data_IF_255707101134
#
_entry.id   IF_255707101134
#
_cell.length_a   1.000
_cell.length_b   1.000
_cell.length_c   1.000
_cell.angle_alpha   90.00
_cell.angle_beta   90.00
_cell.angle_gamma   90.00
#
_symmetry.space_group_name_H-M   'P 1'
#
loop_
_entity.id
_entity.type
_entity.pdbx_description
1 polymer ?
#
# COMPACT_ATOMS: atom_id res chain seq x y z
N UNK A 1 13.66 -26.10 6.36
CA UNK A 1 12.63 -25.67 4.96
C UNK A 1 13.33 -26.49 3.95
N UNK A 2 14.36 -26.58 3.74
CA UNK A 2 15.23 -27.80 3.12
C UNK A 2 14.46 -28.87 2.08
N UNK A 3 14.00 -30.18 3.38
CA UNK A 3 13.41 -30.92 2.38
C UNK A 3 12.31 -31.14 1.91
N UNK A 4 11.36 -29.93 1.81
CA UNK A 4 10.19 -29.84 0.87
C UNK A 4 10.31 -29.23 -0.36
N UNK A 5 9.34 -29.27 -1.60
CA UNK A 5 9.82 -28.86 -2.86
C UNK A 5 9.13 -27.34 -2.81
N UNK A 6 9.90 -26.37 -3.79
CA UNK A 6 9.82 -24.96 -3.42
C UNK A 6 8.30 -24.69 -3.96
N UNK A 7 7.55 -25.45 -4.84
CA UNK A 7 6.33 -25.47 -5.47
C UNK A 7 5.44 -25.46 -4.41
N UNK A 8 5.38 -26.62 -3.34
CA UNK A 8 4.55 -27.52 -2.46
C UNK A 8 4.42 -25.82 -1.35
N UNK A 9 5.73 -25.64 -1.04
CA UNK A 9 6.00 -24.39 -0.04
C UNK A 9 5.19 -23.02 -0.26
N UNK A 10 5.31 -23.04 -1.87
CA UNK A 10 4.61 -21.77 -2.27
C UNK A 10 2.83 -21.96 -2.64
N UNK A 11 2.77 -23.46 -2.71
CA UNK A 11 1.11 -23.62 -2.63
C UNK A 11 0.47 -22.67 -1.52
N UNK A 12 1.11 -23.68 -0.34
CA UNK A 12 0.62 -23.41 0.97
C UNK A 12 0.76 -22.45 1.49
N UNK A 13 1.45 -21.33 1.13
CA UNK A 13 1.75 -20.16 1.09
C UNK A 13 0.74 -19.39 0.57
N UNK A 14 0.18 -19.64 -0.41
CA UNK A 14 -0.97 -19.59 -0.99
C UNK A 14 -2.44 -19.25 -0.21
N UNK A 15 -2.25 -20.61 0.14
CA UNK A 15 -3.73 -21.03 0.97
C UNK A 15 -3.57 -19.97 2.06
N UNK A 16 -2.85 -19.88 2.74
CA UNK A 16 -2.47 -19.23 4.18
C UNK A 16 -2.67 -17.96 4.00
N UNK A 17 -2.03 -17.36 2.89
CA UNK A 17 -2.29 -15.81 2.81
C UNK A 17 -3.64 -15.14 2.18
N UNK A 18 -4.32 -16.27 1.53
CA UNK A 18 -5.55 -15.77 1.25
C UNK A 18 -6.62 -16.01 2.57
N UNK A 19 -6.14 -17.12 3.48
CA UNK A 19 -7.46 -17.34 4.54
C UNK A 19 -7.49 -16.23 5.86
N UNK A 20 -5.98 -15.40 5.46
CA UNK A 20 -5.26 -14.54 5.75
C UNK A 20 -6.12 -12.90 5.62
N UNK A 21 -5.78 -12.91 4.08
CA UNK A 21 -6.19 -11.89 4.00
C UNK A 21 -7.98 -11.63 4.12
N UNK A 22 -8.76 -12.77 3.84
CA UNK A 22 -10.47 -12.94 4.01
C UNK A 22 -10.72 -12.38 5.60
N UNK A 23 -9.74 -11.94 6.43
CA UNK A 23 -10.20 -11.79 7.62
C UNK A 23 -10.07 -10.46 7.54
N UNK A 24 -9.71 -9.44 6.52
CA UNK A 24 -9.33 -7.86 6.50
C UNK A 24 -11.07 -7.48 6.33
N UNK A 25 -11.64 -7.02 7.35
CA UNK A 25 -12.51 -6.41 6.92
C UNK A 25 -12.55 -4.75 6.37
N UNK A 26 -13.20 -4.19 5.64
CA UNK A 26 -13.44 -3.11 5.25
C UNK A 26 -14.13 -2.00 5.71
N UNK A 27 -14.60 -2.64 6.98
CA UNK A 27 -14.65 -0.99 8.49
C UNK A 27 -13.18 -0.87 8.93
N UNK A 28 -12.27 -1.69 8.77
CA UNK A 28 -10.98 -1.53 9.42
C UNK A 28 -9.96 -0.87 8.24
N UNK A 29 -10.31 -0.89 7.13
CA UNK A 29 -9.95 0.12 6.15
C UNK A 29 -10.02 1.36 5.76
N UNK A 30 -11.40 1.14 5.96
CA UNK A 30 -11.98 3.15 5.66
C UNK A 30 -11.13 3.69 7.13
N UNK A 31 -11.54 3.29 8.14
CA UNK A 31 -11.08 3.95 9.60
C UNK A 31 -9.92 4.17 9.42
N UNK A 32 -8.87 3.23 9.01
CA UNK A 32 -7.30 3.18 8.90
C UNK A 32 -6.94 3.11 10.72
N UNK A 33 -7.54 1.94 10.36
CA UNK A 33 -7.45 1.48 12.46
C UNK A 33 -5.92 0.72 12.66
N UNK A 34 -5.10 0.73 11.58
CA UNK A 34 -3.73 0.22 11.96
C UNK A 34 -2.71 1.43 12.11
N UNK A 35 -3.14 2.60 11.60
CA UNK A 35 -2.71 3.81 12.15
C UNK A 35 -2.88 4.56 13.48
N UNK A 36 -3.88 4.06 13.79
CA UNK A 36 -4.51 4.67 15.20
C UNK A 36 -3.42 3.94 16.63
N UNK A 37 -2.79 2.88 16.37
CA UNK A 37 -2.05 2.60 17.27
C UNK A 37 -0.73 3.42 17.03
N UNK A 38 -0.18 3.47 16.18
CA UNK A 38 1.06 4.20 16.21
C UNK A 38 1.06 5.82 17.14
N UNK A 39 0.28 6.30 17.52
CA UNK A 39 -0.46 7.21 18.22
C UNK A 39 -0.64 6.97 19.81
N UNK A 40 -0.97 5.57 20.08
CA UNK A 40 -1.79 5.61 21.21
C UNK A 40 -0.48 4.81 22.35
N UNK A 41 -0.48 5.29 23.82
CA UNK A 41 0.17 5.03 25.31
C UNK A 41 0.43 3.50 24.88
N UNK A 42 1.29 3.16 25.31
CA UNK A 42 1.39 1.82 26.30
C UNK A 42 0.26 0.94 26.58
N UNK A 43 0.17 -0.03 25.95
CA UNK A 43 -1.47 -0.73 26.37
C UNK A 43 -1.37 -0.99 28.23
N UNK A 44 -2.56 -0.49 28.71
CA UNK A 44 -3.00 -1.19 29.99
C UNK A 44 -2.85 -2.60 29.95
N UNK A 45 -2.08 -2.78 31.89
CA UNK A 45 -1.94 -4.25 32.29
C UNK A 45 -3.03 -5.29 31.83
N UNK A 46 -4.06 -5.04 31.86
CA UNK A 46 -5.19 -5.79 31.40
C UNK A 46 -6.02 -5.56 30.14
N UNK A 47 -5.49 -6.78 29.52
CA UNK A 47 -6.48 -7.28 27.93
C UNK A 47 -8.12 -7.45 28.35
N UNK A 48 -8.90 -6.21 28.68
CA UNK A 48 -10.33 -6.79 28.79
C UNK A 48 -10.68 -6.68 27.06
N UNK A 49 -10.72 -8.21 26.09
CA UNK A 49 -11.13 -8.31 25.36
C UNK A 49 -12.13 -7.36 24.10
N UNK A 50 -11.07 -6.28 23.94
CA UNK A 50 -11.39 -5.20 22.70
C UNK A 50 -10.14 -5.48 21.40
N UNK A 51 -10.07 -6.59 21.48
CA UNK A 51 -9.26 -7.07 20.01
C UNK A 51 -9.76 -7.40 19.32
N UNK A 52 -11.39 -7.38 19.24
CA UNK A 52 -12.34 -7.42 17.95
C UNK A 52 -12.75 -6.38 16.69
N UNK A 53 -11.47 -5.69 16.58
CA UNK A 53 -11.27 -4.63 15.67
C UNK A 53 -10.10 -4.47 14.72
N UNK A 54 -9.51 -5.27 14.53
CA UNK A 54 -7.70 -5.12 14.33
C UNK A 54 -7.20 -6.07 12.82
N UNK A 55 -8.04 -6.59 12.03
CA UNK A 55 -8.33 -7.80 11.26
C UNK A 55 -7.56 -7.13 10.41
N UNK A 56 -7.03 -6.05 9.91
CA UNK A 56 -5.26 -5.55 9.22
C UNK A 56 -4.58 -5.10 9.77
N UNK A 57 -4.32 -5.71 10.83
CA UNK A 57 -3.36 -5.88 12.05
C UNK A 57 -2.80 -7.56 12.20
N UNK A 58 -3.66 -8.26 11.77
CA UNK A 58 -3.51 -9.57 11.66
C UNK A 58 -2.74 -9.78 10.20
N UNK A 59 -2.57 -9.22 9.16
CA UNK A 59 -1.82 -9.35 7.79
C UNK A 59 -0.81 -8.62 8.15
N UNK A 60 -0.61 -7.58 8.52
CA UNK A 60 0.44 -7.17 9.36
C UNK A 60 1.51 -7.66 9.78
N UNK A 61 0.97 -7.94 11.01
CA UNK A 61 1.82 -9.08 11.93
C UNK A 61 2.12 -10.68 11.15
N UNK A 62 1.06 -11.01 10.32
CA UNK A 62 2.10 -11.98 9.42
C UNK A 62 3.00 -11.92 8.40
N UNK A 63 2.86 -10.55 7.56
CA UNK A 63 3.96 -10.28 6.95
C UNK A 63 5.49 -10.18 7.71
N UNK A 64 5.57 -9.48 8.97
CA UNK A 64 6.42 -9.43 9.91
C UNK A 64 6.53 -10.33 10.08
N UNK A 65 6.02 -11.32 10.70
CA UNK A 65 6.09 -12.41 11.20
C UNK A 65 7.19 -13.64 10.05
N UNK A 66 6.33 -13.75 8.79
CA UNK A 66 6.58 -14.71 7.55
C UNK A 66 8.53 -13.65 7.48
N UNK A 67 8.38 -13.07 7.21
CA UNK A 67 9.71 -11.90 7.04
C UNK A 67 11.01 -12.32 7.74
N UNK A 68 10.62 -12.49 8.77
CA UNK A 68 11.72 -12.13 9.82
C UNK A 68 11.98 -13.88 10.54
N UNK A 69 11.15 -14.45 10.08
CA UNK A 69 11.07 -16.63 9.66
C UNK A 69 11.89 -16.42 8.54
N UNK A 70 12.01 -16.09 7.53
CA UNK A 70 12.68 -16.50 6.79
C UNK A 70 14.30 -15.46 7.06
N UNK A 71 14.29 -14.65 7.67
CA UNK A 71 15.49 -14.13 8.04
C UNK A 71 16.67 -14.90 8.97
N UNK A 72 15.53 -15.24 9.96
CA UNK A 72 15.68 -16.45 11.13
C UNK A 72 16.49 -17.62 10.43
N UNK A 73 15.64 -18.38 9.53
CA UNK A 73 16.08 -19.65 8.81
C UNK A 73 17.48 -19.26 8.45
N UNK A 74 17.83 -18.22 7.55
CA UNK A 74 19.07 -17.98 6.81
C UNK A 74 20.24 -17.82 8.11
N UNK A 75 19.91 -17.25 9.21
CA UNK A 75 20.92 -16.97 9.97
C UNK A 75 21.33 -17.65 10.68
N UNK A 76 20.08 -18.90 11.27
CA UNK A 76 20.62 -20.16 11.87
C UNK A 76 21.56 -21.24 11.58
N UNK A 77 21.13 -20.61 10.00
CA UNK A 77 22.24 -21.99 9.55
C UNK A 77 23.65 -21.99 9.35
N UNK A 78 24.20 -22.72 10.11
CA UNK A 78 26.19 -22.17 10.85
C UNK A 78 26.63 -22.56 9.58
N UNK A 79 26.55 -23.61 8.71
CA UNK A 79 27.00 -23.86 8.03
C UNK A 79 26.92 -23.38 5.93
N UNK A 80 27.82 -22.98 5.51
CA UNK A 80 27.92 -21.91 4.82
C UNK A 80 27.10 -22.98 3.36
N UNK A 81 27.11 -23.81 2.88
CA UNK A 81 27.02 -24.53 2.11
C UNK A 81 25.33 -24.79 2.05
N UNK A 82 25.15 -25.06 3.19
CA UNK A 82 23.76 -25.48 3.45
C UNK A 82 22.84 -24.14 3.49
N UNK A 83 23.48 -23.11 3.93
CA UNK A 83 22.84 -21.59 4.15
C UNK A 83 22.75 -20.98 2.97
N UNK A 84 23.89 -21.08 1.94
CA UNK A 84 23.64 -21.07 0.36
C UNK A 84 22.13 -22.16 -0.02
N UNK A 85 22.54 -22.80 -0.09
CA UNK A 85 21.35 -23.86 -0.55
C UNK A 85 19.50 -23.34 0.18
N UNK A 86 19.44 -22.68 1.32
CA UNK A 86 18.42 -21.61 2.01
C UNK A 86 18.37 -20.85 1.74
N UNK A 87 19.29 -19.98 1.00
CA UNK A 87 18.81 -18.67 0.52
C UNK A 87 18.18 -18.83 -1.10
N UNK A 88 18.90 -19.97 -1.48
CA UNK A 88 18.76 -20.30 -2.82
C UNK A 88 17.36 -20.73 -3.15
N UNK A 89 16.80 -21.36 -2.00
CA UNK A 89 15.54 -22.14 -1.64
C UNK A 89 14.18 -21.39 -1.63
N UNK A 90 14.69 -19.62 -0.66
CA UNK A 90 13.70 -18.70 -0.58
C UNK A 90 13.29 -18.51 -1.96
N UNK A 91 14.31 -18.11 -2.93
CA UNK A 91 14.60 -17.41 -4.17
C UNK A 91 13.60 -18.31 -5.14
N UNK A 92 13.92 -19.32 -5.08
CA UNK A 92 12.93 -20.48 -5.96
C UNK A 92 11.68 -20.36 -5.20
N UNK A 93 10.85 -20.15 -3.76
CA UNK A 93 9.79 -20.12 -3.46
C UNK A 93 9.02 -18.88 -3.70
N UNK A 94 10.14 -17.48 -3.79
CA UNK A 94 9.33 -16.47 -4.06
C UNK A 94 9.12 -16.28 -5.64
N UNK A 95 10.01 -17.34 -6.38
CA UNK A 95 9.55 -17.31 -7.91
C UNK A 95 8.45 -18.07 -8.15
N UNK A 96 7.98 -18.85 -7.35
CA UNK A 96 7.00 -19.73 -7.31
C UNK A 96 5.44 -18.88 -6.90
N UNK A 97 5.57 -17.94 -5.75
CA UNK A 97 4.70 -16.90 -5.41
C UNK A 97 4.99 -16.15 -6.38
N UNK A 98 5.38 -15.61 -7.05
CA UNK A 98 5.36 -14.55 -8.87
C UNK A 98 4.34 -15.33 -9.52
N UNK A 99 4.58 -16.61 -10.25
CA UNK A 99 4.09 -17.13 -10.91
C UNK A 99 2.77 -17.45 -10.33
N UNK A 100 2.20 -18.32 -9.14
CA UNK A 100 1.01 -17.87 -8.76
C UNK A 100 0.19 -16.77 -8.29
N UNK A 101 0.87 -15.67 -8.85
CA UNK A 101 0.25 -14.46 -8.52
C UNK A 101 0.29 -13.89 -7.13
N UNK A 102 0.79 -14.76 -5.99
CA UNK A 102 0.96 -14.60 -4.30
C UNK A 102 2.06 -13.32 -4.11
N UNK A 103 1.75 -12.08 -4.41
CA UNK A 103 2.35 -11.15 -4.15
C UNK A 103 2.93 -10.77 -2.80
N UNK A 104 1.87 -11.38 -2.30
CA UNK A 104 1.89 -11.14 -0.86
C UNK A 104 3.04 -12.37 -0.24
N UNK A 105 3.40 -13.09 -0.41
CA UNK A 105 4.67 -14.21 -0.14
C UNK A 105 5.64 -13.39 -0.54
N UNK A 106 5.60 -13.27 -2.10
CA UNK A 106 6.85 -13.00 -2.88
C UNK A 106 7.49 -11.50 -2.00
N UNK A 107 6.75 -10.52 -1.44
CA UNK A 107 6.97 -9.60 -0.82
C UNK A 107 8.13 -9.66 0.27
N UNK A 108 7.11 -10.82 1.03
CA UNK A 108 7.66 -11.05 2.44
C UNK A 108 9.32 -11.49 2.19
N UNK A 109 8.91 -12.69 1.32
CA UNK A 109 10.76 -13.39 0.59
C UNK A 109 11.70 -11.97 0.64
N UNK A 110 11.19 -10.93 -0.51
CA UNK A 110 11.95 -10.57 -0.96
C UNK A 110 12.56 -9.11 -0.29
N UNK A 111 11.50 -9.47 1.04
CA UNK A 111 12.31 -7.85 1.94
C UNK A 111 13.35 -8.55 3.07
N UNK A 112 13.16 -10.02 3.21
CA UNK A 112 13.92 -10.87 4.21
C UNK A 112 15.29 -11.03 3.93
N UNK A 113 14.98 -11.16 2.32
CA UNK A 113 16.29 -11.53 1.67
C UNK A 113 17.53 -9.80 1.28
N UNK A 114 16.73 -9.02 1.26
CA UNK A 114 16.83 -8.00 1.09
C UNK A 114 17.29 -7.30 2.46
N UNK A 115 16.92 -7.30 3.71
CA UNK A 115 17.16 -6.89 4.83
C UNK A 115 18.73 -6.74 5.29
N UNK A 116 18.97 -6.47 6.12
CA UNK A 116 20.38 -5.89 6.71
C UNK A 116 21.36 -7.24 6.69
N UNK A 117 20.42 -7.87 7.60
CA UNK A 117 21.53 -8.99 8.55
C UNK A 117 21.44 -9.88 7.02
N UNK A 118 20.87 -10.08 6.08
CA UNK A 118 20.70 -11.06 5.53
C UNK A 118 21.75 -10.72 4.30
N UNK A 119 21.62 -9.18 4.00
CA UNK A 119 22.29 -8.96 2.27
C UNK A 119 24.26 -8.48 2.54
N UNK A 120 24.22 -8.36 4.11
CA UNK A 120 25.33 -8.67 4.21
C UNK A 120 26.67 -9.63 4.25
N UNK A 121 25.66 -10.80 3.98
CA UNK A 121 26.41 -11.99 4.20
C UNK A 121 27.26 -12.36 2.71
N UNK A 122 28.23 -11.26 2.70
CA UNK A 122 28.98 -11.40 1.38
C UNK A 122 29.78 -12.65 0.81
N UNK A 123 30.31 -13.34 1.59
CA UNK A 123 30.55 -14.93 1.33
C UNK A 123 29.32 -16.19 0.42
N UNK A 124 28.38 -15.83 1.34
CA UNK A 124 26.89 -16.28 1.49
C UNK A 124 26.81 -16.24 -0.25
N UNK A 125 26.52 -14.94 -0.27
CA UNK A 125 26.48 -14.33 -1.86
C UNK A 125 26.90 -15.11 -2.87
N UNK A 126 27.94 -14.99 -3.14
CA UNK A 126 29.29 -15.14 -3.76
C UNK A 126 29.26 -16.46 -4.49
N UNK A 127 28.48 -16.96 -3.40
CA UNK A 127 28.41 -18.77 -3.33
C UNK A 127 26.65 -18.99 -4.46
N UNK A 128 25.91 -18.33 -4.26
CA UNK A 128 24.62 -18.65 -4.74
C UNK A 128 24.79 -18.83 -6.59
N UNK A 129 24.14 -19.86 -7.27
CA UNK A 129 24.45 -19.97 -8.25
C UNK A 129 23.68 -18.58 -9.05
N UNK A 130 24.42 -18.48 -10.22
CA UNK A 130 24.51 -17.70 -11.41
C UNK A 130 22.50 -17.85 -12.06
N UNK A 131 21.96 -19.00 -11.79
CA UNK A 131 20.19 -19.01 -12.38
C UNK A 131 19.65 -18.66 -10.61
N UNK A 132 19.87 -18.73 -9.46
CA UNK A 132 18.80 -18.01 -8.88
C UNK A 132 19.27 -16.77 -8.08
N UNK A 133 20.88 -16.15 -8.46
CA UNK A 133 21.08 -15.27 -8.68
C UNK A 133 20.17 -14.03 -9.40
N UNK A 134 20.29 -14.22 -10.49
CA UNK A 134 19.13 -13.69 -12.24
C UNK A 134 18.27 -13.37 -11.52
N UNK A 135 17.39 -14.72 -11.01
CA UNK A 135 16.10 -14.60 -10.44
C UNK A 135 16.07 -13.94 -9.61
N UNK A 136 16.83 -13.52 -8.67
CA UNK A 136 16.30 -12.83 -7.44
C UNK A 136 16.33 -11.23 -8.14
N UNK A 137 17.48 -10.83 -8.79
CA UNK A 137 17.27 -9.46 -9.35
C UNK A 137 16.26 -9.37 -10.26
N UNK A 138 15.85 -10.01 -10.96
CA UNK A 138 14.58 -10.03 -11.97
C UNK A 138 12.86 -9.82 -10.65
N UNK A 139 13.20 -10.55 -9.62
CA UNK A 139 12.08 -10.63 -8.91
C UNK A 139 12.38 -9.24 -7.93
N UNK A 140 13.29 -8.81 -7.73
CA UNK A 140 13.58 -7.46 -7.31
C UNK A 140 13.60 -6.24 -8.05
N UNK A 141 13.60 -6.31 -9.35
CA UNK A 141 12.88 -5.21 -10.55
C UNK A 141 11.40 -5.60 -10.55
N UNK A 142 11.25 -6.47 -10.57
CA UNK A 142 9.40 -6.66 -10.44
C UNK A 142 8.38 -5.85 -9.15
N UNK A 143 9.60 -6.08 -8.07
CA UNK A 143 9.11 -5.42 -6.84
C UNK A 143 9.47 -4.42 -6.22
N UNK A 144 9.86 -3.60 -7.39
CA UNK A 144 11.37 -2.09 -7.35
C UNK A 144 10.29 -0.99 -7.02
N UNK A 145 10.74 -0.40 -5.36
CA UNK A 145 9.97 0.98 -4.96
C UNK A 145 9.29 1.83 -6.53
N UNK A 146 9.94 1.61 -7.18
CA UNK A 146 10.54 3.30 -8.26
C UNK A 146 8.89 3.26 -9.05
N UNK A 147 8.27 4.29 -9.16
CA UNK A 147 7.16 5.18 -9.76
C UNK A 147 6.03 4.21 -9.12
N UNK A 148 6.37 4.54 -7.16
CA UNK A 148 5.29 3.30 -6.56
C UNK A 148 5.25 2.32 -6.87
N UNK A 149 5.86 1.49 -6.81
CA UNK A 149 5.93 0.23 -7.24
C UNK A 149 5.09 0.01 -8.37
N UNK A 150 5.27 0.86 -9.69
CA UNK A 150 4.54 0.10 -10.94
C UNK A 150 4.26 -0.71 -11.05
N UNK A 151 5.49 -2.22 -11.33
CA UNK A 151 5.63 -3.34 -12.11
C UNK A 151 4.44 -3.90 -11.15
N UNK A 152 4.40 -4.19 -10.00
CA UNK A 152 3.36 -4.79 -8.82
C UNK A 152 2.51 -4.05 -8.72
N UNK A 153 1.75 -2.93 -9.50
CA UNK A 153 0.80 -2.06 -9.40
C UNK A 153 0.00 -3.02 -11.04
N UNK A 154 0.78 -2.90 -11.81
CA UNK A 154 0.72 -3.09 -13.28
C UNK A 154 -0.16 -4.72 -13.00
N UNK A 155 0.65 -5.40 -12.90
CA UNK A 155 0.27 -7.21 -12.74
C UNK A 155 -0.80 -6.83 -11.65
N UNK A 156 -0.88 -6.89 -10.65
CA UNK A 156 -2.20 -6.29 -9.31
C UNK A 156 -3.43 -6.26 -10.44
N UNK A 157 -3.44 -4.91 -11.20
CA UNK A 157 -4.11 -4.47 -12.25
C UNK A 157 -4.91 -5.79 -13.32
N UNK A 158 -3.71 -6.13 -13.96
CA UNK A 158 -4.14 -7.52 -14.96
C UNK A 158 -4.88 -8.61 -14.03
N UNK A 159 -4.56 -9.12 -13.10
CA UNK A 159 -5.01 -10.15 -12.46
C UNK A 159 -6.49 -9.85 -11.79
N UNK A 160 -7.47 -7.97 -11.50
CA UNK A 160 -8.29 -8.23 -11.63
C UNK A 160 -8.82 -7.81 -12.97
N UNK A 161 -8.01 -7.03 -14.18
CA UNK A 161 -9.10 -7.34 -15.08
C UNK A 161 -9.20 -8.68 -15.98
N UNK A 162 -8.25 -9.41 -15.60
CA UNK A 162 -8.47 -10.69 -16.54
C UNK A 162 -8.54 -11.83 -16.11
N UNK A 163 -8.29 -11.56 -14.45
CA UNK A 163 -8.17 -13.08 -12.94
C UNK A 163 -9.09 -14.41 -13.90
N UNK A 164 -10.79 -13.72 -14.51
CA UNK A 164 -11.26 -14.74 -14.76
C UNK A 164 -10.85 -15.61 -15.35
N UNK A 165 -9.65 -15.49 -16.01
CA UNK A 165 -8.93 -16.65 -16.92
C UNK A 165 -7.62 -17.23 -16.47
N UNK A 166 -7.25 -16.34 -15.57
CA UNK A 166 -5.51 -16.88 -15.16
C UNK A 166 -5.25 -17.37 -13.91
N UNK A 167 -6.38 -17.60 -12.86
CA UNK A 167 -6.29 -18.39 -11.25
C UNK A 167 -6.28 -17.28 -10.03
N UNK A 168 -5.79 -18.17 -9.17
CA UNK A 168 -5.82 -17.01 -7.98
C UNK A 168 -5.02 -15.96 -7.99
N UNK A 169 -5.20 -15.13 -7.02
CA UNK A 169 -3.92 -13.72 -6.59
C UNK A 169 -3.98 -13.83 -5.26
N UNK A 170 -3.01 -13.24 -4.36
CA UNK A 170 -2.99 -12.40 -3.40
C UNK A 170 -2.20 -11.48 -3.18
N UNK A 171 -2.95 -10.53 -3.43
CA UNK A 171 -2.10 -8.50 -3.60
C UNK A 171 -1.44 -8.48 -2.41
N UNK A 172 0.04 -7.77 -2.32
CA UNK A 172 0.47 -7.17 -1.32
C UNK A 172 -0.30 -6.06 -0.91
N UNK A 173 -0.88 -6.19 0.52
CA UNK A 173 -2.03 -5.54 1.20
C UNK A 173 -1.27 -4.01 0.87
N UNK A 174 0.22 -3.89 1.31
CA UNK A 174 0.79 -2.52 1.49
C UNK A 174 0.66 -1.26 0.33
N UNK A 175 0.04 -1.70 -0.75
CA UNK A 175 0.14 -0.93 -1.51
C UNK A 175 -1.75 -0.23 -1.36
N UNK A 176 -2.27 -1.06 -0.72
CA UNK A 176 -3.72 -0.43 -0.63
C UNK A 176 -3.42 0.17 0.85
N UNK A 177 -2.79 0.24 1.32
CA UNK A 177 -2.89 0.72 3.22
C UNK A 177 -2.55 1.90 2.32
N UNK A 178 -1.18 1.96 1.72
CA UNK A 178 -0.29 3.21 1.18
C UNK A 178 -1.39 4.01 0.98
N UNK A 179 -2.26 3.46 -0.21
CA UNK A 179 -3.27 4.28 -1.15
C UNK A 179 -4.46 5.10 -0.03
N UNK A 180 -4.66 4.01 0.95
CA UNK A 180 -5.68 4.43 1.85
C UNK A 180 -5.50 5.71 2.63
N UNK A 181 -3.87 5.74 2.96
CA UNK A 181 -3.56 6.70 3.97
C UNK A 181 -3.30 7.98 2.88
N UNK A 182 -2.41 8.28 1.62
CA UNK A 182 -2.52 9.11 0.71
C UNK A 182 -4.19 10.05 0.67
N UNK A 183 -5.06 8.82 0.44
CA UNK A 183 -6.48 9.62 0.19
C UNK A 183 -6.63 10.00 1.56
N UNK A 184 -6.41 9.35 2.79
CA UNK A 184 -7.10 10.21 3.92
C UNK A 184 -6.79 11.75 4.33
N UNK A 185 -5.42 12.08 3.54
CA UNK A 185 -4.58 13.66 3.58
C UNK A 185 -5.97 14.45 2.84
N UNK A 186 -7.21 13.91 2.08
CA UNK A 186 -7.67 15.16 1.35
C UNK A 186 -8.97 15.58 2.23
N UNK A 187 -9.37 16.91 2.49
CA UNK A 187 -9.99 17.24 3.33
C UNK A 187 -11.93 16.11 3.02
N UNK A 188 -11.91 16.31 4.57
CA UNK A 188 -13.23 15.58 4.33
C UNK A 188 -14.26 16.50 4.11
N UNK A 189 -14.20 18.07 3.99
CA UNK A 189 -15.40 18.73 3.77
C UNK A 189 -14.17 19.65 2.63
N UNK A 190 -14.88 20.21 1.54
CA UNK A 190 -14.84 21.32 0.51
C UNK A 190 -15.83 22.46 0.94
N UNK A 191 -15.16 23.60 0.85
CA UNK A 191 -16.07 24.80 0.26
C UNK A 191 -16.72 24.52 -1.22
N UNK A 192 -17.77 25.37 -1.16
CA UNK A 192 -18.61 25.69 -2.44
C UNK A 192 -17.43 26.41 -3.58
N UNK A 193 -16.77 25.98 -4.84
CA UNK A 193 -16.55 27.15 -5.75
C UNK A 193 -17.41 27.72 -5.51
N UNK A 194 -17.21 29.45 -5.54
CA UNK A 194 -18.14 30.36 -5.66
C UNK A 194 -18.51 30.19 -7.26
N UNK A 195 -19.50 30.04 -7.83
CA UNK A 195 -19.93 30.38 -9.39
C UNK A 195 -19.72 31.44 -9.95
N UNK A 196 -18.67 31.57 -10.76
CA UNK A 196 -18.07 32.60 -11.45
C UNK A 196 -19.48 32.99 -12.54
N UNK A 197 -20.29 33.92 -11.96
CA UNK A 197 -21.44 34.58 -12.20
C UNK A 197 -20.84 34.00 -13.92
N UNK A 198 -21.52 33.20 -14.94
CA UNK A 198 -21.40 34.00 -16.00
C UNK A 198 -22.25 35.07 -16.57
N UNK A 199 -21.18 36.15 -16.80
CA UNK A 199 -21.89 37.60 -17.40
C UNK A 199 -22.58 37.35 -18.95
N UNK A 200 -24.04 37.02 -18.55
CA UNK A 200 -25.06 37.21 -19.74
C UNK A 200 -24.59 38.43 -20.05
N UNK A 201 -23.54 38.68 -21.02
CA UNK A 201 -23.59 39.97 -21.83
C UNK A 201 -24.56 39.50 -23.39
N UNK A 202 -25.74 39.51 -23.31
CA UNK A 202 -26.52 39.22 -24.83
C UNK A 202 -26.61 40.54 -25.76
N UNK A 203 -25.58 40.98 -26.73
CA UNK A 203 -26.03 41.86 -27.39
C UNK A 203 -25.67 41.42 -29.05
N UNK A 204 -26.36 40.69 -30.11
CA UNK A 204 -26.23 40.97 -30.95
C UNK A 204 -25.69 42.47 -32.08
N UNK A 205 -25.40 42.71 -32.52
CA UNK A 205 -25.60 43.54 -34.08
C UNK A 205 -24.34 43.16 -34.84
N UNK A 206 -24.62 43.70 -36.08
CA UNK A 206 -23.72 43.05 -37.30
C UNK A 206 -23.44 44.32 -37.56
N UNK A 207 -21.89 44.36 -37.74
CA UNK A 207 -21.64 45.14 -38.97
C UNK A 207 -20.19 45.91 -38.78
N UNK A 208 -19.23 45.25 -39.92
CA UNK A 208 -18.19 45.36 -40.76
C UNK A 208 -16.83 46.71 -40.53
N UNK A 209 -15.88 46.36 -40.11
CA UNK A 209 -14.78 47.12 -41.07
C UNK A 209 -13.56 47.84 -39.94
N UNK A 210 -12.52 47.53 -40.31
CA UNK A 210 -11.64 47.99 -40.46
C UNK A 210 -10.46 48.74 -39.44
N UNK A 211 -9.16 48.57 -39.04
CA UNK A 211 -8.21 49.31 -38.70
C UNK A 211 -8.18 49.85 -37.30
N UNK A 212 -6.62 50.61 -36.75
CA UNK A 212 -5.77 49.86 -36.56
C UNK A 212 -4.82 50.70 -35.47
N UNK A 213 -3.92 50.15 -34.60
CA UNK A 213 -2.39 51.07 -34.53
C UNK A 213 -2.69 52.07 -32.86
N UNK A 214 -1.94 51.29 -32.17
CA UNK A 214 -0.96 51.87 -31.49
C UNK A 214 -1.56 52.42 -29.94
N UNK A 215 -0.44 51.88 -28.80
CA UNK A 215 -0.01 52.87 -27.99
C UNK A 215 -0.98 53.35 -26.61
N UNK A 216 0.01 52.94 -25.46
CA UNK A 216 0.82 53.97 -24.23
C UNK A 216 -0.38 54.55 -23.27
N UNK A 217 -0.07 54.26 -21.71
CA UNK A 217 -0.07 55.56 -21.19
C UNK A 217 -1.18 55.46 -20.19
N UNK A 218 -0.50 55.22 -18.80
CA UNK A 218 -0.31 55.93 -17.56
C UNK A 218 -1.77 57.09 -17.10
N UNK A 219 -2.04 56.10 -15.75
CA UNK A 219 -1.97 56.47 -14.53
C UNK A 219 -2.09 57.93 -14.24
N UNK A 220 -2.97 58.35 -13.41
CA UNK A 220 -3.47 59.33 -12.63
C UNK A 220 -4.33 59.47 -11.66
N UNK A 221 -3.75 59.24 -10.54
CA UNK A 221 -4.60 59.76 -8.94
C UNK A 221 -5.20 60.94 -9.47
N UNK A 222 -6.21 60.90 -8.40
CA UNK A 222 -6.69 62.32 -7.63
C UNK A 222 -8.19 61.92 -6.49
N UNK A 223 -7.38 62.05 -5.21
CA UNK A 223 -7.94 62.13 -3.97
C UNK A 223 -8.64 63.45 -3.91
N UNK A 224 -9.95 63.43 -3.61
CA UNK A 224 -10.40 64.12 -2.87
C UNK A 224 -11.49 63.89 -1.64
N UNK A 225 -11.26 63.65 -0.47
CA UNK A 225 -12.01 63.60 0.68
C UNK A 225 -13.22 64.53 1.04
N UNK A 226 -14.62 64.66 1.57
CA UNK A 226 -15.14 65.28 2.03
C UNK A 226 -16.02 64.79 2.76
N UNK A 227 -15.70 65.17 4.14
CA UNK A 227 -16.64 64.27 5.17
C UNK A 227 -18.21 64.91 5.44
N UNK A 228 -18.84 64.32 5.76
CA UNK A 228 -20.27 64.72 6.19
C UNK A 228 -21.45 63.31 6.73
N UNK A 229 -21.44 63.24 7.51
CA UNK A 229 -22.42 62.44 8.60
C UNK A 229 -23.65 62.73 8.97
N UNK A 230 -24.36 62.48 9.69
CA UNK A 230 -24.79 61.05 9.58
C UNK A 230 -26.44 61.20 9.47
N UNK A 231 -27.00 60.23 8.42
CA UNK A 231 -28.19 59.92 8.06
C UNK A 231 -28.37 58.56 8.73
N UNK A 232 -29.34 58.52 9.14
CA UNK A 232 -29.83 57.12 9.71
C UNK A 232 -30.38 56.08 8.35
N UNK A 233 -30.19 54.61 8.22
CA UNK A 233 -30.26 53.43 7.52
C UNK A 233 -30.04 52.21 8.53
N UNK A 234 -31.04 51.51 8.95
CA UNK A 234 -30.28 50.24 9.32
C UNK A 234 -29.84 49.31 7.67
N UNK A 235 -28.89 49.30 7.31
CA UNK A 235 -29.02 48.26 6.26
C UNK A 235 -28.33 47.23 7.10
N UNK A 236 -28.63 46.16 7.70
CA UNK A 236 -27.49 45.52 8.36
C UNK A 236 -26.65 44.49 6.82
N UNK A 237 -25.90 44.64 6.67
CA UNK A 237 -24.20 44.21 6.01
C UNK A 237 -25.04 42.14 6.42
N UNK A 238 -25.65 41.97 5.38
CA UNK A 238 -25.90 40.23 5.93
C UNK A 238 -24.70 40.00 5.60
N UNK A 239 -24.36 39.62 7.10
CA UNK A 239 -22.98 38.59 6.86
C UNK A 239 -23.13 37.14 6.06
N UNK A 240 -22.24 37.16 4.61
CA UNK A 240 -22.46 36.51 4.24
C UNK A 240 -22.44 35.24 4.77
N UNK A 241 -23.72 34.15 4.90
CA UNK A 241 -23.96 33.09 6.04
C UNK A 241 -22.48 32.10 5.34
N UNK A 242 -22.23 31.86 6.52
CA UNK A 242 -20.52 30.69 6.35
C UNK A 242 -20.53 29.78 5.56
N UNK A 243 -20.25 29.69 4.13
CA UNK A 243 -20.33 29.09 3.50
C UNK A 243 -20.90 27.59 3.61
N UNK A 244 -21.62 26.64 3.33
CA UNK A 244 -21.84 25.53 4.00
C UNK A 244 -20.56 24.80 3.15
N UNK A 245 -20.18 24.04 3.61
CA UNK A 245 -19.02 23.00 3.74
C UNK A 245 -19.93 22.10 3.42
N UNK A 246 -19.29 21.27 2.30
CA UNK A 246 -19.55 20.32 1.50
C UNK A 246 -19.11 19.07 1.31
N UNK A 247 -19.41 17.71 1.58
CA UNK A 247 -18.92 16.51 1.89
C UNK A 247 -17.95 16.55 0.20
N UNK A 248 -17.00 15.74 0.86
CA UNK A 248 -15.68 15.00 -0.09
C UNK A 248 -16.29 13.75 -0.88
N UNK A 249 -16.98 14.18 -1.72
CA UNK A 249 -17.23 12.75 -2.66
C UNK A 249 -16.43 12.04 -3.36
N UNK A 250 -15.80 12.90 -3.90
CA UNK A 250 -14.49 12.84 -4.54
C UNK A 250 -13.85 11.42 -3.38
N UNK A 251 -12.94 11.79 -2.18
CA UNK A 251 -12.53 11.08 -1.37
C UNK A 251 -12.75 9.84 -1.06
N UNK A 252 -14.51 10.23 -0.73
CA UNK A 252 -15.23 8.94 -0.10
C UNK A 252 -15.12 7.98 -1.26
N UNK A 253 -15.44 8.48 -2.79
CA UNK A 253 -15.06 7.55 -4.30
C UNK A 253 -13.99 6.77 -4.16
N UNK A 254 -12.53 7.92 -3.81
CA UNK A 254 -11.78 6.89 -4.13
C UNK A 254 -11.59 5.54 -3.13
N UNK A 255 -11.94 6.24 -1.58
CA UNK A 255 -11.17 4.91 -0.63
C UNK A 255 -12.31 4.06 -0.50
N UNK A 256 -13.26 4.17 -1.28
CA UNK A 256 -14.92 2.84 -1.92
C UNK A 256 -14.09 1.94 -2.72
N UNK A 257 -13.30 2.87 -3.85
CA UNK A 257 -12.86 2.09 -5.14
C UNK A 257 -11.28 0.98 -4.83
N UNK A 258 -10.69 1.38 -3.78
CA UNK A 258 -9.46 1.10 -3.53
C UNK A 258 -10.06 -0.42 -2.56
N UNK A 259 -11.22 -0.10 -1.37
CA UNK A 259 -11.86 -1.01 -0.72
C UNK A 259 -12.61 -2.25 -1.70
N UNK A 260 -13.46 -1.86 -2.23
CA UNK A 260 -13.87 -2.78 -3.99
C UNK A 260 -12.85 -3.32 -4.21
N UNK A 261 -11.44 -3.10 -4.63
CA UNK A 261 -10.68 -4.00 -5.45
C UNK A 261 -9.91 -4.88 -4.73
N UNK A 262 -9.83 -4.52 -3.28
CA UNK A 262 -9.34 -5.07 -2.26
C UNK A 262 -10.51 -6.68 -2.24
N UNK A 263 -11.56 -6.30 -1.89
CA UNK A 263 -12.41 -7.39 -2.00
C UNK A 263 -13.06 -8.16 -3.05
N UNK A 264 -12.63 -7.84 -4.21
CA UNK A 264 -12.38 -8.45 -5.64
C UNK A 264 -11.46 -9.56 -5.15
N UNK A 265 -10.22 -9.28 -4.57
CA UNK A 265 -9.25 -10.45 -4.43
C UNK A 265 -9.83 -11.13 -3.47
N UNK A 266 -10.41 -10.73 -2.58
CA UNK A 266 -10.80 -11.71 -1.28
C UNK A 266 -11.98 -12.69 -1.62
N UNK A 267 -12.97 -12.45 -2.48
CA UNK A 267 -14.27 -12.72 -3.12
C UNK A 267 -14.15 -13.79 -4.25
N UNK A 268 -13.43 -12.96 -5.08
CA UNK A 268 -12.89 -13.98 -6.25
C UNK A 268 -11.58 -14.25 -6.60
N UNK A 269 -10.74 -13.66 -6.46
CA UNK A 269 -9.56 -14.11 -7.27
C UNK A 269 -8.90 -15.26 -6.14
N UNK A 270 -8.71 -15.12 -4.60
CA UNK A 270 -8.37 -15.64 -3.25
C UNK A 270 -8.97 -17.12 -3.24
N UNK A 271 -9.88 -17.49 -3.94
CA UNK A 271 -10.31 -18.86 -3.77
C UNK A 271 -10.62 -19.47 -5.12
N UNK A 272 -9.60 -18.93 -6.01
CA UNK A 272 -9.68 -19.34 -7.39
C UNK A 272 -8.11 -20.06 -7.53
N UNK A 273 -7.19 -20.36 -6.17
CA UNK A 273 -6.16 -21.71 -6.34
C UNK A 273 -6.46 -22.61 -6.04
N UNK A 274 -6.49 -23.54 -7.58
CA UNK A 274 -6.59 -25.18 -7.25
C UNK A 274 -5.79 -26.34 -6.13
N UNK A 275 -5.02 -25.64 -5.19
CA UNK A 275 -4.36 -26.16 -4.30
C UNK A 275 -4.93 -26.69 -3.08
N UNK A 276 -4.60 -27.92 -2.59
CA UNK A 276 -5.00 -28.97 -1.37
C UNK A 276 -4.08 -28.21 -0.65
N UNK A 277 -4.55 -28.41 0.64
CA UNK A 277 -3.41 -28.21 1.89
C UNK A 277 -3.06 -29.61 2.39
N UNK A 278 -1.86 -29.35 2.36
CA UNK A 278 -1.01 -30.59 3.04
C UNK A 278 -0.96 -30.10 4.30
N UNK A 279 -0.99 -31.36 5.24
CA UNK A 279 -1.14 -30.90 6.81
C UNK A 279 0.40 -30.65 7.56
N UNK A 280 1.65 -31.48 6.85
CA UNK A 280 2.56 -31.45 7.54
C UNK A 280 3.17 -29.73 7.11
N UNK A 281 3.09 -29.48 5.58
CA UNK A 281 4.12 -28.53 5.41
C UNK A 281 3.30 -27.35 5.95
N UNK A 282 1.63 -26.77 5.70
CA UNK A 282 0.72 -26.38 6.37
C UNK A 282 1.36 -26.39 7.83
N UNK A 283 1.08 -26.94 8.59
CA UNK A 283 0.99 -26.63 9.93
C UNK A 283 2.27 -26.47 10.35
N UNK A 284 3.74 -26.61 10.22
CA UNK A 284 4.95 -25.95 9.74
C UNK A 284 4.86 -24.37 9.30
N UNK A 285 4.52 -24.06 8.58
CA UNK A 285 4.09 -23.10 7.84
C UNK A 285 2.95 -22.20 8.98
N UNK A 286 2.16 -22.36 9.41
CA UNK A 286 1.32 -21.85 10.16
C UNK A 286 1.86 -21.42 11.64
N UNK A 287 2.26 -22.65 12.41
CA UNK A 287 2.71 -22.13 14.08
C UNK A 287 3.50 -22.54 14.47
N UNK A 288 4.62 -23.00 13.41
CA UNK A 288 6.18 -23.15 14.50
C UNK A 288 6.83 -22.69 13.13
N UNK A 289 6.86 -21.04 12.85
CA UNK A 289 7.51 -20.24 12.58
C UNK A 289 8.42 -19.34 13.82
N UNK A 290 9.25 -19.91 14.13
CA UNK A 290 10.50 -19.64 14.69
C UNK A 290 11.29 -18.18 14.79
N UNK A 291 10.86 -17.37 15.12
CA UNK A 291 11.55 -16.06 15.02
C UNK A 291 12.61 -15.28 15.91
N UNK A 292 13.72 -14.85 15.70
CA UNK A 292 14.64 -14.40 16.38
C UNK A 292 14.06 -12.73 16.35
N UNK A 293 14.51 -12.48 17.68
CA UNK A 293 14.43 -10.82 17.32
C UNK A 293 15.71 -10.25 17.14
N UNK A 294 15.58 -8.75 16.64
CA UNK A 294 16.34 -7.90 16.01
C UNK A 294 17.60 -8.27 16.33
N UNK A 295 18.36 -7.68 17.28
CA UNK A 295 19.02 -7.83 17.96
C UNK A 295 20.04 -9.19 18.10
N UNK A 296 19.35 -10.29 18.28
CA UNK A 296 20.16 -11.84 17.79
C UNK A 296 20.14 -11.56 16.97
N UNK A 297 19.32 -11.78 15.72
CA UNK A 297 19.52 -12.01 14.04
C UNK A 297 20.75 -11.07 13.71
N UNK A 298 21.11 -9.99 13.86
CA UNK A 298 21.91 -8.76 13.85
C UNK A 298 23.16 -9.46 14.09
N UNK A 299 23.39 -9.73 15.62
CA UNK A 299 24.52 -10.24 16.25
C UNK A 299 25.05 -11.77 15.69
N UNK A 300 24.51 -12.67 15.59
CA UNK A 300 24.46 -13.59 14.89
C UNK A 300 24.72 -13.90 13.53
N UNK A 301 24.52 -12.42 12.64
CA UNK A 301 24.83 -12.25 10.96
C UNK A 301 26.46 -11.77 11.15
N UNK A 302 26.80 -11.24 12.09
CA UNK A 302 28.05 -10.36 12.31
C UNK A 302 29.32 -11.25 12.95
N UNK A 303 28.78 -12.85 13.18
CA UNK A 303 29.37 -13.75 13.80
C UNK A 303 29.90 -14.43 12.39
N UNK A 304 28.40 -14.56 11.41
CA UNK A 304 29.04 -15.65 10.52
C UNK A 304 29.75 -14.89 9.37
N UNK A 305 29.34 -13.90 9.09
CA UNK A 305 30.25 -12.73 7.82
C UNK A 305 29.89 -11.23 8.11
#
# INVERSE_FOLDING_TARGET
>A
ILYFRSELIAQQLCIMECEILQRVSWQDLIELRWQKKKRAAPPPANPTSTEAGQSTGVVIRRFDQMSQWAVTEIIRTLDIQERVLVVEKFIRVALKCYHHANFSTLMQILFALQSSPVHRLKQTWSLIGDYEYHMFQYLKDFACPTRNWKNLRDATKVMLECGYQIGGCVPFLGLFLSDLVMNAELPTFVRPRPLSTASASSSHTNGTTTTSTTTRGSSSTSTSASTSSPGGGEGGLAVPAPARLMVNFHKLRNSAGIIKRLIAFQTVLAHRYPFTKDPLVYSLLSDNLEVWDEKTVMANSCKLE
#
